data_IF_482726667548
#
_entry.id   IF_482726667548
#
_cell.length_a   1.000
_cell.length_b   1.000
_cell.length_c   1.000
_cell.angle_alpha   90.00
_cell.angle_beta   90.00
_cell.angle_gamma   90.00
#
_symmetry.space_group_name_H-M   'P 1'
#
loop_
_entity.id
_entity.type
_entity.pdbx_description
1 polymer ?
#
# COMPACT_ATOMS: atom_id res chain seq x y z
N UNK A 1 11.06 -12.14 2.38
CA UNK A 1 9.98 -11.67 3.23
C UNK A 1 8.93 -10.92 2.42
N UNK A 2 8.25 -11.64 1.53
CA UNK A 2 7.22 -11.04 0.69
C UNK A 2 6.18 -10.33 1.54
N UNK A 3 5.41 -9.45 0.90
CA UNK A 3 4.38 -8.69 1.60
C UNK A 3 3.15 -8.52 0.72
N UNK A 4 1.97 -8.70 1.31
CA UNK A 4 0.71 -8.57 0.58
C UNK A 4 -0.08 -7.36 1.09
N UNK A 5 -0.10 -6.29 0.30
CA UNK A 5 -0.82 -5.09 0.67
C UNK A 5 -0.77 -4.05 -0.45
N UNK A 6 -1.77 -3.17 -0.47
CA UNK A 6 -1.84 -2.13 -1.49
C UNK A 6 -1.78 -0.74 -0.86
N UNK A 7 -1.20 0.21 -1.59
CA UNK A 7 -1.06 1.58 -1.10
C UNK A 7 -2.44 2.19 -0.84
N UNK A 8 -3.36 2.00 -1.76
CA UNK A 8 -4.71 2.52 -1.63
C UNK A 8 -5.38 2.00 -0.36
N UNK A 9 -5.41 0.68 -0.22
CA UNK A 9 -6.01 0.06 0.96
C UNK A 9 -4.96 -0.25 2.02
N UNK A 10 -3.93 0.60 2.09
CA UNK A 10 -2.88 0.41 3.07
C UNK A 10 -3.24 0.98 4.42
N UNK A 11 -2.26 1.65 5.05
CA UNK A 11 -2.48 2.25 6.36
C UNK A 11 -1.98 3.70 6.38
N UNK A 12 -2.87 4.61 6.77
CA UNK A 12 -2.54 6.03 6.84
C UNK A 12 -1.26 6.25 7.65
N UNK A 13 -0.30 6.93 7.05
CA UNK A 13 0.95 7.19 7.73
C UNK A 13 2.05 6.21 7.36
N UNK A 14 2.03 5.75 6.11
CA UNK A 14 3.01 4.79 5.63
C UNK A 14 3.32 5.03 4.15
N UNK A 15 4.17 4.17 3.59
CA UNK A 15 4.54 4.28 2.18
C UNK A 15 4.68 2.90 1.54
N UNK A 16 4.31 2.81 0.28
CA UNK A 16 4.40 1.54 -0.45
C UNK A 16 5.03 1.74 -1.82
N UNK A 17 6.05 0.94 -2.12
CA UNK A 17 6.74 1.03 -3.40
C UNK A 17 6.66 -0.30 -4.15
N UNK A 18 6.77 -0.22 -5.48
CA UNK A 18 6.71 -1.41 -6.32
C UNK A 18 7.89 -2.34 -6.04
N UNK A 19 8.00 -3.40 -6.83
CA UNK A 19 9.09 -4.36 -6.68
C UNK A 19 10.36 -3.86 -7.38
N UNK A 20 10.21 -3.39 -8.60
CA UNK A 20 11.34 -2.89 -9.38
C UNK A 20 11.98 -1.69 -8.69
N UNK A 21 11.23 -1.06 -7.79
CA UNK A 21 11.75 0.09 -7.06
C UNK A 21 11.01 1.37 -7.41
N UNK A 22 9.79 1.22 -7.92
CA UNK A 22 8.98 2.37 -8.29
C UNK A 22 7.95 2.70 -7.22
N UNK A 23 8.21 3.77 -6.46
CA UNK A 23 7.31 4.19 -5.40
C UNK A 23 5.88 4.34 -5.92
N UNK A 24 4.92 3.81 -5.17
CA UNK A 24 3.53 3.89 -5.55
C UNK A 24 2.88 5.16 -5.01
N UNK A 25 2.81 5.27 -3.68
CA UNK A 25 2.23 6.44 -3.04
C UNK A 25 2.30 6.31 -1.53
N UNK A 26 2.06 7.43 -0.83
CA UNK A 26 2.10 7.44 0.63
C UNK A 26 0.99 8.31 1.19
N UNK A 27 0.78 8.24 2.50
CA UNK A 27 -0.25 9.02 3.14
C UNK A 27 -1.62 8.80 2.52
N UNK A 28 -2.13 7.58 2.66
CA UNK A 28 -3.44 7.23 2.11
C UNK A 28 -4.50 7.22 3.20
N UNK A 29 -5.74 6.91 2.82
CA UNK A 29 -6.84 6.86 3.76
C UNK A 29 -6.53 5.91 4.91
N UNK A 30 -7.31 6.03 5.99
CA UNK A 30 -7.12 5.17 7.16
C UNK A 30 -7.79 3.82 6.95
N UNK A 31 -7.35 2.81 7.73
CA UNK A 31 -7.89 1.46 7.66
C UNK A 31 -9.32 1.37 8.18
N UNK A 32 -9.64 2.22 9.16
CA UNK A 32 -10.98 2.24 9.75
C UNK A 32 -12.04 2.39 8.66
N UNK A 33 -11.90 3.44 7.85
CA UNK A 33 -12.86 3.69 6.78
C UNK A 33 -12.16 4.35 5.59
N UNK A 34 -11.38 3.56 4.84
CA UNK A 34 -10.66 4.04 3.66
C UNK A 34 -11.58 4.38 2.51
N UNK A 35 -11.20 5.37 1.71
CA UNK A 35 -12.00 5.79 0.57
C UNK A 35 -12.09 4.67 -0.46
N UNK A 36 -12.70 4.97 -1.61
CA UNK A 36 -12.85 4.00 -2.69
C UNK A 36 -11.52 3.34 -3.02
N UNK A 37 -11.34 2.10 -2.59
CA UNK A 37 -10.11 1.36 -2.84
C UNK A 37 -10.40 -0.10 -3.12
N UNK A 38 -9.46 -0.77 -3.80
CA UNK A 38 -9.60 -2.20 -4.15
C UNK A 38 -9.51 -3.10 -2.93
N UNK A 39 -9.87 -4.37 -3.12
CA UNK A 39 -9.83 -5.34 -2.03
C UNK A 39 -8.78 -6.41 -2.29
N UNK A 40 -8.61 -6.78 -3.56
CA UNK A 40 -7.63 -7.78 -3.95
C UNK A 40 -6.25 -7.45 -3.39
N UNK A 41 -5.31 -8.38 -3.54
CA UNK A 41 -3.95 -8.18 -3.06
C UNK A 41 -3.09 -7.50 -4.12
N UNK A 42 -2.17 -6.66 -3.66
CA UNK A 42 -1.28 -5.94 -4.58
C UNK A 42 0.14 -6.48 -4.48
N UNK A 43 0.43 -7.52 -5.26
CA UNK A 43 1.76 -8.16 -5.29
C UNK A 43 2.82 -7.26 -5.92
N UNK A 44 2.37 -6.15 -6.50
CA UNK A 44 3.28 -5.21 -7.15
C UNK A 44 4.16 -4.51 -6.11
N UNK A 45 3.63 -4.33 -4.90
CA UNK A 45 4.36 -3.68 -3.84
C UNK A 45 5.26 -4.68 -3.09
N UNK A 46 6.54 -4.37 -3.01
CA UNK A 46 7.50 -5.24 -2.33
C UNK A 46 7.28 -5.20 -0.82
N UNK A 47 7.25 -4.01 -0.26
CA UNK A 47 7.05 -3.85 1.18
C UNK A 47 6.69 -2.41 1.52
N UNK A 48 6.22 -2.20 2.75
CA UNK A 48 5.83 -0.87 3.21
C UNK A 48 6.94 -0.24 4.04
N UNK A 49 7.03 1.08 4.00
CA UNK A 49 8.05 1.81 4.76
C UNK A 49 7.40 2.85 5.67
N UNK A 50 7.27 2.53 6.94
CA UNK A 50 6.67 3.44 7.91
C UNK A 50 7.73 3.96 8.89
#
# INVERSE_FOLDING_TARGET
>A
NRLCTNCCAGRKGCNYYSADGTFICEGESDPNNPKACPRNCDPNIAYSLC
#
